data_IF_004766894983
#
_entry.id   IF_004766894983
#
_cell.length_a   1.000
_cell.length_b   1.000
_cell.length_c   1.000
_cell.angle_alpha   90.00
_cell.angle_beta   90.00
_cell.angle_gamma   90.00
#
_symmetry.space_group_name_H-M   'P 1'
#
loop_
_entity.id
_entity.type
_entity.pdbx_description
1 polymer ?
#
# COMPACT_ATOMS: atom_id res chain seq x y z
N UNK A 1 -11.19 14.70 7.38
CA UNK A 1 -12.12 15.94 7.33
C UNK A 1 -11.37 16.33 6.07
N UNK A 2 -10.51 16.51 5.78
CA UNK A 2 -10.59 17.28 3.81
C UNK A 2 -11.47 16.81 2.58
N UNK A 3 -11.30 15.31 2.58
CA UNK A 3 -11.46 14.46 1.37
C UNK A 3 -12.84 15.07 1.39
N UNK A 4 -13.79 14.22 2.05
CA UNK A 4 -15.38 14.78 2.03
C UNK A 4 -15.83 15.92 1.26
N UNK A 5 -15.39 17.13 1.36
CA UNK A 5 -15.13 18.58 1.19
C UNK A 5 -14.63 18.35 -0.16
N UNK A 6 -13.84 18.18 -0.75
CA UNK A 6 -12.72 17.79 -2.29
C UNK A 6 -14.01 17.11 -3.09
N UNK A 7 -14.39 16.25 -2.50
CA UNK A 7 -15.16 15.09 -3.26
C UNK A 7 -16.17 14.83 -3.03
N UNK A 8 -17.55 15.62 -2.63
CA UNK A 8 -18.73 15.35 -2.26
C UNK A 8 -19.14 14.18 -2.95
N UNK A 9 -20.02 12.70 -1.70
CA UNK A 9 -20.78 12.30 -2.55
C UNK A 9 -21.94 12.17 -3.66
N UNK A 10 -22.17 13.37 -3.61
CA UNK A 10 -23.60 13.62 -4.82
C UNK A 10 -23.31 14.18 -5.57
N UNK A 11 -21.71 15.23 -5.78
CA UNK A 11 -21.59 15.97 -6.64
C UNK A 11 -20.04 15.46 -7.09
N UNK A 12 -20.32 15.31 -8.81
CA UNK A 12 -19.43 14.62 -9.68
C UNK A 12 -18.00 15.66 -10.38
N UNK A 13 -16.77 15.55 -10.34
CA UNK A 13 -16.26 13.91 -10.23
C UNK A 13 -16.28 13.46 -8.44
N UNK A 14 -16.34 12.56 -7.69
CA UNK A 14 -16.57 12.04 -6.82
C UNK A 14 -15.60 10.63 -7.00
N UNK A 15 -15.16 10.13 -5.68
CA UNK A 15 -14.89 8.44 -5.19
C UNK A 15 -15.06 7.88 -6.32
N UNK A 16 -16.94 7.77 -6.45
CA UNK A 16 -17.77 6.94 -7.48
C UNK A 16 -17.24 6.75 -8.39
N UNK A 17 -17.27 8.28 -9.62
CA UNK A 17 -17.14 8.39 -10.73
C UNK A 17 -15.48 8.02 -10.89
N UNK A 18 -14.87 8.57 -10.11
CA UNK A 18 -13.16 8.33 -10.63
C UNK A 18 -13.19 6.74 -10.22
N UNK A 19 -13.37 5.82 -9.55
CA UNK A 19 -13.38 4.17 -9.38
C UNK A 19 -13.57 3.71 -11.28
N UNK A 20 -15.23 4.43 -11.16
CA UNK A 20 -15.75 3.64 -12.10
C UNK A 20 -14.78 3.90 -13.90
N UNK A 21 -14.48 5.27 -13.87
CA UNK A 21 -13.50 5.75 -14.48
C UNK A 21 -11.78 4.90 -14.59
N UNK A 22 -11.62 4.51 -13.56
CA UNK A 22 -9.83 3.38 -13.34
C UNK A 22 -10.72 2.42 -14.51
N UNK A 23 -11.85 1.81 -13.64
CA UNK A 23 -12.82 0.51 -15.13
C UNK A 23 -12.98 0.54 -15.89
N UNK A 24 -13.15 1.65 -16.93
CA UNK A 24 -13.75 1.79 -17.81
C UNK A 24 -12.92 0.84 -18.77
N UNK A 25 -11.65 0.66 -18.61
CA UNK A 25 -10.28 0.67 -19.47
C UNK A 25 -10.24 -1.63 -19.05
N UNK A 26 -10.54 -1.46 -17.98
CA UNK A 26 -10.52 -3.05 -17.16
C UNK A 26 -11.13 -2.90 -15.80
N UNK A 27 -12.27 -3.92 -16.24
CA UNK A 27 -13.38 -3.90 -15.54
C UNK A 27 -12.86 -4.79 -14.08
N UNK A 28 -11.59 -5.63 -14.01
CA UNK A 28 -11.23 -6.10 -13.11
C UNK A 28 -10.08 -5.23 -12.53
N UNK A 29 -9.62 -4.43 -12.57
CA UNK A 29 -8.72 -3.85 -12.23
C UNK A 29 -9.26 -3.22 -10.42
N UNK A 30 -8.39 -3.07 -9.32
CA UNK A 30 -8.53 -2.85 -8.03
C UNK A 30 -8.35 -1.56 -8.34
N UNK A 31 -8.26 -0.87 -7.40
CA UNK A 31 -8.63 1.08 -6.94
C UNK A 31 -8.27 0.79 -5.30
N UNK A 32 -7.71 1.93 -5.39
CA UNK A 32 -7.10 2.73 -3.86
C UNK A 32 -7.16 4.12 -4.14
N UNK A 33 -7.97 5.39 -2.85
CA UNK A 33 -7.61 6.79 -2.64
C UNK A 33 -6.47 6.80 -1.89
N UNK A 34 -5.62 7.62 -2.02
CA UNK A 34 -4.52 7.81 -1.48
C UNK A 34 -4.59 9.09 -0.58
N UNK A 35 -5.33 9.03 0.89
CA UNK A 35 -5.75 10.59 1.95
C UNK A 35 -3.94 10.83 2.60
N UNK A 36 -2.70 10.47 1.88
CA UNK A 36 -1.76 10.67 2.22
C UNK A 36 -1.39 9.75 3.49
N UNK A 37 -0.35 10.32 4.35
CA UNK A 37 0.05 9.57 5.07
C UNK A 37 -0.47 9.07 6.82
N UNK A 38 -1.36 8.47 6.76
CA UNK A 38 -2.49 8.33 8.08
C UNK A 38 -1.69 6.57 8.91
N UNK A 39 -1.66 7.22 10.23
CA UNK A 39 -1.81 6.18 11.37
C UNK A 39 -2.75 6.65 12.26
N UNK A 40 -3.77 4.61 12.53
CA UNK A 40 -3.69 4.07 11.96
C UNK A 40 -3.95 3.91 10.03
N UNK A 41 -3.57 3.14 9.36
CA UNK A 41 -4.28 3.04 8.22
C UNK A 41 -5.65 2.94 8.24
N UNK A 42 -6.32 3.95 7.00
CA UNK A 42 -7.75 3.98 7.50
C UNK A 42 -8.23 3.44 5.72
N UNK A 43 -9.57 3.28 5.61
CA UNK A 43 -10.14 3.05 4.27
C UNK A 43 -10.65 4.90 3.93
N UNK A 44 -10.30 5.26 2.81
CA UNK A 44 -10.59 6.85 2.27
C UNK A 44 -12.10 6.65 1.97
N UNK A 45 -12.67 5.80 1.23
CA UNK A 45 -13.80 5.77 0.49
C UNK A 45 -14.56 4.17 0.53
N UNK A 46 -15.96 4.00 0.38
CA UNK A 46 -16.77 2.75 -0.01
C UNK A 46 -16.19 2.28 -1.30
N UNK A 47 -15.89 3.24 -1.94
CA UNK A 47 -15.22 2.84 -3.90
C UNK A 47 -13.51 2.27 -4.39
N UNK A 48 -13.06 1.94 -2.92
CA UNK A 48 -11.76 1.24 -2.64
C UNK A 48 -12.23 -0.20 -2.97
N UNK A 49 -10.82 -1.07 -3.82
CA UNK A 49 -11.48 -2.24 -2.81
C UNK A 49 -9.88 -2.78 -1.95
N UNK A 50 -8.75 -1.60 -1.45
CA UNK A 50 -7.93 -1.95 -0.67
C UNK A 50 -7.92 -0.60 -0.32
N UNK A 51 -6.81 -0.34 1.05
CA UNK A 51 -6.37 0.52 1.25
C UNK A 51 -5.38 1.25 0.60
N UNK A 52 -5.35 2.45 0.45
CA UNK A 52 -3.50 3.15 0.15
C UNK A 52 -2.44 3.09 0.20
N UNK A 53 -2.99 2.99 2.05
CA UNK A 53 -1.97 2.48 2.98
C UNK A 53 -0.69 3.10 3.31
N UNK A 54 -0.30 4.26 2.89
CA UNK A 54 0.77 5.34 2.46
C UNK A 54 1.25 5.45 4.02
N UNK A 55 2.49 4.56 4.26
CA UNK A 55 3.00 5.27 5.87
C UNK A 55 4.73 5.11 5.37
N UNK A 56 5.03 6.31 5.84
CA UNK A 56 6.82 7.34 5.71
C UNK A 56 7.51 6.55 6.69
N UNK A 57 7.77 6.82 7.88
CA UNK A 57 8.13 6.44 9.14
C UNK A 57 8.08 5.29 10.33
N UNK A 58 6.50 5.30 10.21
CA UNK A 58 5.72 4.58 11.09
C UNK A 58 5.91 2.96 10.58
N UNK A 59 5.76 2.10 11.34
CA UNK A 59 5.64 0.52 11.04
C UNK A 59 4.23 0.28 11.76
N UNK A 60 2.79 0.53 11.01
CA UNK A 60 1.71 0.11 12.07
C UNK A 60 1.66 -1.15 12.10
N UNK A 61 0.95 -1.35 13.33
CA UNK A 61 0.16 -2.59 13.58
C UNK A 61 -1.27 -3.64 12.31
N UNK A 62 -0.91 -4.28 11.71
CA UNK A 62 -1.53 -5.25 10.92
C UNK A 62 -2.96 -5.39 11.84
N UNK A 63 -3.94 -5.06 12.07
CA UNK A 63 -5.22 -5.30 12.93
C UNK A 63 -5.60 -6.25 12.34
N UNK A 64 -5.83 -6.98 10.91
CA UNK A 64 -6.60 -7.61 9.90
C UNK A 64 -6.40 -7.89 8.78
N UNK A 65 -7.12 -8.58 8.07
CA UNK A 65 -7.00 -8.67 6.65
C UNK A 65 -7.89 -7.33 6.11
N UNK A 66 -9.07 -6.81 6.73
CA UNK A 66 -9.35 -5.98 6.57
C UNK A 66 -9.67 -4.23 7.22
N UNK A 67 -10.25 -3.31 6.46
CA UNK A 67 -10.51 -2.17 7.42
C UNK A 67 -11.82 -1.80 6.45
N UNK A 68 -12.74 -1.19 7.72
CA UNK A 68 -14.05 -0.96 7.86
C UNK A 68 -14.22 0.01 7.67
N UNK A 69 -15.45 0.62 6.68
CA UNK A 69 -15.76 2.26 6.68
C UNK A 69 -17.10 2.11 5.98
N UNK A 70 -18.18 2.40 6.58
CA UNK A 70 -19.34 2.78 6.13
C UNK A 70 -20.28 1.27 5.69
N UNK A 71 -20.10 -0.05 6.60
CA UNK A 71 -20.36 -1.14 6.07
C UNK A 71 -19.48 -1.85 4.38
N UNK A 72 -18.60 -1.10 4.14
CA UNK A 72 -17.40 -1.55 3.26
C UNK A 72 -16.20 -2.03 3.45
N UNK A 73 -15.77 -3.03 3.35
CA UNK A 73 -14.50 -3.48 3.86
C UNK A 73 -13.23 -3.70 2.69
N UNK A 74 -12.35 -2.53 2.76
CA UNK A 74 -11.60 -2.60 1.87
C UNK A 74 -10.16 -3.50 2.11
N UNK A 75 -9.43 -4.36 1.82
CA UNK A 75 -8.15 -4.76 1.92
C UNK A 75 -7.24 -4.01 2.70
N UNK A 76 -6.71 -4.37 4.05
CA UNK A 76 -5.69 -4.22 4.67
C UNK A 76 -4.69 -4.05 3.52
N UNK A 77 -4.02 -2.46 3.05
CA UNK A 77 -2.62 -2.69 2.51
C UNK A 77 -1.95 -1.49 3.04
N UNK A 78 -0.24 -2.13 3.01
CA UNK A 78 0.74 -1.31 3.51
C UNK A 78 1.23 -0.71 2.33
N UNK A 79 1.55 0.65 2.28
CA UNK A 79 2.48 1.39 1.01
C UNK A 79 4.02 1.54 1.62
N UNK A 80 4.96 1.53 2.00
CA UNK A 80 6.24 2.14 2.45
C UNK A 80 7.56 1.61 1.14
N UNK A 81 8.49 2.61 1.87
CA UNK A 81 10.15 2.53 1.03
C UNK A 81 11.07 1.91 1.97
N UNK A 82 11.64 0.89 1.21
CA UNK A 82 12.89 0.53 1.48
C UNK A 82 14.36 1.44 1.25
N UNK A 83 14.06 2.19 0.91
CA UNK A 83 15.11 3.50 0.47
C UNK A 83 14.89 4.35 1.95
N UNK A 84 15.88 5.57 1.58
CA UNK A 84 16.15 6.50 2.82
C UNK A 84 14.37 7.31 2.68
N UNK A 85 14.23 7.39 1.21
CA UNK A 85 12.65 8.29 0.92
C UNK A 85 11.94 7.54 -0.50
N UNK A 86 10.92 7.88 -0.80
CA UNK A 86 10.53 7.58 -2.04
C UNK A 86 11.27 7.17 -3.30
N UNK A 87 11.67 5.88 -4.04
CA UNK A 87 12.40 6.03 -5.07
C UNK A 87 13.60 6.50 -5.29
N UNK A 88 14.46 6.20 -3.99
CA UNK A 88 15.82 6.81 -3.78
C UNK A 88 16.58 6.75 -2.55
N UNK A 89 17.86 6.40 -2.57
CA UNK A 89 18.85 6.56 -1.22
C UNK A 89 19.04 5.24 -1.10
N UNK A 90 19.76 4.71 0.03
CA UNK A 90 19.94 3.29 0.08
C UNK A 90 18.80 2.79 1.33
N UNK A 91 19.03 1.13 1.39
CA UNK A 91 18.31 0.75 2.38
C UNK A 91 18.16 0.69 3.48
N UNK A 92 16.86 1.23 4.27
CA UNK A 92 17.04 1.78 5.43
C UNK A 92 16.55 0.63 6.48
N UNK A 93 17.07 -0.22 6.44
CA UNK A 93 16.39 -1.85 7.37
C UNK A 93 17.02 -2.39 7.23
N UNK A 94 17.18 -3.18 8.20
CA UNK A 94 18.17 -4.77 7.96
C UNK A 94 16.77 -5.66 7.42
N UNK A 95 17.32 -6.96 6.71
CA UNK A 95 16.88 -8.09 6.31
C UNK A 95 15.84 -8.61 7.08
N UNK A 96 16.28 -8.79 8.31
CA UNK A 96 15.28 -9.51 9.49
C UNK A 96 14.41 -8.55 9.83
N UNK A 97 14.20 -7.11 9.63
CA UNK A 97 13.17 -6.35 9.46
C UNK A 97 12.35 -5.92 8.59
N UNK A 98 12.79 -6.01 7.28
CA UNK A 98 11.50 -6.47 6.37
C UNK A 98 10.83 -7.41 6.20
N UNK A 99 11.84 -8.79 6.07
CA UNK A 99 11.03 -10.31 6.30
C UNK A 99 10.08 -9.85 7.43
N UNK A 100 9.96 -9.67 8.82
CA UNK A 100 9.69 -9.65 10.20
C UNK A 100 8.13 -9.05 9.76
N UNK A 101 8.59 -7.85 9.31
CA UNK A 101 7.40 -6.99 8.80
C UNK A 101 6.51 -7.06 7.74
N UNK A 102 6.77 -7.95 6.48
CA UNK A 102 6.13 -8.50 5.93
C UNK A 102 5.53 -9.61 5.97
N UNK A 103 6.18 -10.91 6.91
CA UNK A 103 5.32 -11.99 7.82
C UNK A 103 4.03 -11.80 8.58
N UNK A 104 3.92 -10.30 9.13
CA UNK A 104 3.53 -9.80 10.34
C UNK A 104 1.92 -9.34 9.57
N UNK A 105 2.30 -8.78 8.26
CA UNK A 105 1.22 -8.26 7.44
C UNK A 105 0.87 -9.39 6.85
N UNK A 106 1.20 -10.18 6.39
CA UNK A 106 0.51 -11.33 5.54
C UNK A 106 0.03 -12.14 6.30
N UNK A 107 1.08 -12.97 7.56
CA UNK A 107 0.08 -13.84 8.46
C UNK A 107 -1.07 -12.84 8.93
N UNK A 108 -1.50 -12.02 8.91
CA UNK A 108 -3.20 -11.34 9.39
C UNK A 108 -3.92 -11.08 7.92
N UNK A 109 -3.57 -11.83 6.89
CA UNK A 109 -4.01 -11.36 5.71
C UNK A 109 -4.16 -9.91 5.18
N UNK A 110 -3.46 -9.46 5.39
CA UNK A 110 -3.25 -7.95 4.54
C UNK A 110 -1.96 -8.20 3.96
N UNK A 111 -2.45 -7.19 2.86
CA UNK A 111 -0.66 -7.02 1.47
C UNK A 111 0.28 -5.72 2.39
N UNK A 112 1.40 -5.88 1.75
CA UNK A 112 2.32 -4.67 1.86
C UNK A 112 3.47 -4.54 0.59
N UNK A 113 3.17 -3.04 -0.42
CA UNK A 113 4.03 -2.88 -1.24
C UNK A 113 5.22 -2.46 -1.10
N UNK A 114 6.25 -2.53 -0.92
CA UNK A 114 7.80 -1.73 -0.69
C UNK A 114 8.12 -1.30 -1.97
N UNK A 115 8.07 -0.13 -2.11
CA UNK A 115 9.07 1.36 -2.89
C UNK A 115 10.34 1.04 -2.87
N UNK A 116 11.11 0.53 -4.03
CA UNK A 116 12.62 0.85 -3.93
C UNK A 116 12.82 1.77 -5.02
N UNK A 117 14.15 2.00 -5.10
CA UNK A 117 14.88 3.34 -5.95
C UNK A 117 14.91 2.47 -7.36
N UNK A 118 15.32 3.29 -8.49
CA UNK A 118 15.42 2.76 -9.97
C UNK A 118 17.17 3.55 -10.15
N UNK A 119 16.92 2.89 -11.00
CA UNK A 119 18.42 2.88 -11.23
C UNK A 119 18.77 3.73 -13.06
N UNK A 120 19.04 4.97 -13.19
CA UNK A 120 19.18 5.22 -14.80
C UNK A 120 19.04 4.27 -15.73
N UNK A 121 19.50 3.26 -15.83
CA UNK A 121 18.95 2.29 -16.77
C UNK A 121 17.66 1.26 -16.54
N UNK A 122 17.12 1.65 -15.65
CA UNK A 122 15.84 1.27 -14.92
C UNK A 122 15.66 -0.16 -14.67
N UNK A 123 16.66 -0.35 -14.01
CA UNK A 123 17.09 -1.51 -12.65
C UNK A 123 16.89 -1.32 -11.54
N UNK A 124 16.46 -2.06 -11.06
CA UNK A 124 16.18 -2.23 -9.18
C UNK A 124 17.66 -2.52 -8.73
N UNK A 125 18.13 -1.17 -8.26
CA UNK A 125 19.80 -1.41 -7.25
C UNK A 125 19.71 -2.86 -6.50
N UNK A 126 21.34 -3.53 -6.69
CA UNK A 126 21.34 -4.81 -6.13
C UNK A 126 21.57 -4.86 -4.70
N UNK A 127 21.72 -3.81 -3.76
CA UNK A 127 20.99 -4.18 -2.64
C UNK A 127 19.58 -4.61 -2.42
N UNK A 128 18.92 -3.92 -3.16
CA UNK A 128 16.94 -3.77 -3.01
C UNK A 128 16.69 -5.29 -3.47
N UNK A 129 17.27 -5.63 -4.53
CA UNK A 129 17.10 -6.95 -5.31
C UNK A 129 17.89 -8.03 -4.27
N UNK A 130 18.29 -8.10 -3.70
CA UNK A 130 19.06 -8.72 -2.05
C UNK A 130 17.64 -9.02 -1.32
N UNK A 131 17.30 -7.95 -0.87
CA UNK A 131 16.35 -7.35 0.50
C UNK A 131 15.14 -8.09 -0.01
N UNK A 132 14.86 -7.54 -1.67
CA UNK A 132 13.80 -8.40 -2.01
C UNK A 132 13.93 -10.14 -2.59
N UNK A 133 14.54 -10.57 -2.45
CA UNK A 133 15.03 -11.98 -2.21
C UNK A 133 15.17 -12.21 -1.15
N UNK A 134 15.09 -11.74 -0.08
CA UNK A 134 15.33 -12.51 1.26
C UNK A 134 13.74 -12.09 1.99
N UNK A 135 13.28 -11.32 1.39
CA UNK A 135 11.66 -11.18 1.50
C UNK A 135 10.99 -12.62 0.71
N UNK A 136 11.00 -12.82 -0.80
CA UNK A 136 10.77 -14.07 -1.44
C UNK A 136 11.08 -15.15 -1.13
N UNK A 137 12.42 -15.80 -0.56
CA UNK A 137 12.79 -16.91 0.20
C UNK A 137 11.77 -17.31 1.06
N UNK A 138 12.03 -16.27 2.37
CA UNK A 138 11.13 -16.28 3.37
C UNK A 138 9.52 -16.50 3.69
N UNK A 139 9.03 -16.19 2.46
CA UNK A 139 8.06 -16.09 2.17
C UNK A 139 7.26 -17.06 1.40
N UNK A 140 8.42 -18.27 0.76
CA UNK A 140 7.93 -19.80 -0.05
C UNK A 140 7.23 -20.77 0.80
N UNK A 141 5.83 -21.49 0.63
CA UNK A 141 5.74 -22.12 0.87
C UNK A 141 6.48 -23.66 1.13
N UNK A 142 6.80 -24.31 1.94
CA UNK A 142 7.37 -24.82 2.45
C UNK A 142 7.20 -26.75 1.50
#
# INVERSE_FOLDING_TARGET
YEYEYRFPEDDPPNFATLAAALRAGNPDAIVAFNPGVKVPIISTSVHEDYTAGEISRALPECRGAFVEKDGHAARYHVLTYLGEFWGRGEPRFPDEMVVGYTKHVTSKGGVITWDVPIQTNGLIPQPFVEQLNCIGRAMRPG
#
